data_IF_424751759801
#
_entry.id   IF_424751759801
#
_cell.length_a   1.000
_cell.length_b   1.000
_cell.length_c   1.000
_cell.angle_alpha   90.00
_cell.angle_beta   90.00
_cell.angle_gamma   90.00
#
_symmetry.space_group_name_H-M   'P 1'
#
loop_
_entity.id
_entity.type
_entity.pdbx_description
1 polymer ?
#
# COMPACT_ATOMS: atom_id res chain seq x y z
N UNK A 1 4.60 12.69 2.49
CA UNK A 1 3.55 12.34 1.89
C UNK A 1 4.14 10.31 1.40
N UNK A 2 3.27 9.60 1.55
CA UNK A 2 2.90 7.68 1.46
C UNK A 2 2.17 7.43 0.24
N UNK A 3 2.88 6.50 -0.72
CA UNK A 3 2.64 6.29 -1.92
C UNK A 3 3.18 5.07 -2.35
N UNK A 4 1.70 4.26 -2.99
CA UNK A 4 2.05 2.42 -3.19
C UNK A 4 2.28 3.00 -4.52
N UNK A 5 3.40 2.18 -4.89
CA UNK A 5 3.81 1.76 -6.73
C UNK A 5 3.01 0.82 -7.19
N UNK A 6 1.92 -0.39 -6.61
CA UNK A 6 1.08 -0.56 -7.03
C UNK A 6 0.17 -0.16 -8.02
N UNK A 7 -0.14 0.96 -7.33
CA UNK A 7 -1.54 1.38 -7.51
C UNK A 7 -2.11 1.96 -8.82
N UNK A 8 -3.20 1.85 -9.24
CA UNK A 8 -3.77 2.44 -10.03
C UNK A 8 -4.62 3.43 -10.63
N UNK A 9 -5.25 3.58 -9.14
CA UNK A 9 -6.12 4.55 -9.35
C UNK A 9 -5.54 6.04 -8.87
N UNK A 10 -4.97 6.09 -7.79
CA UNK A 10 -3.80 7.53 -7.76
C UNK A 10 -3.14 7.75 -8.93
N UNK A 11 -2.50 8.83 -9.42
CA UNK A 11 -1.35 9.04 -10.02
C UNK A 11 -0.39 9.51 -9.43
N UNK A 12 0.53 8.01 -9.13
CA UNK A 12 1.29 7.80 -8.69
C UNK A 12 2.71 9.08 -9.10
N UNK A 13 2.74 8.72 -10.16
CA UNK A 13 3.70 9.92 -10.65
C UNK A 13 3.82 11.36 -10.88
N UNK A 14 2.28 11.81 -11.11
CA UNK A 14 2.03 13.08 -10.70
C UNK A 14 2.16 13.63 -9.00
N UNK A 15 2.05 12.86 -8.22
CA UNK A 15 1.97 12.96 -7.35
C UNK A 15 3.08 12.73 -6.58
N UNK A 16 4.42 12.09 -7.23
CA UNK A 16 5.78 12.01 -6.66
C UNK A 16 6.54 13.23 -7.05
N UNK A 17 5.77 13.97 -8.69
CA UNK A 17 6.63 15.01 -9.10
C UNK A 17 6.25 16.56 -8.21
N UNK A 18 4.66 16.32 -7.71
CA UNK A 18 4.18 17.12 -6.99
C UNK A 18 4.81 17.45 -5.56
N UNK A 19 5.05 16.30 -4.95
CA UNK A 19 6.10 15.93 -3.72
C UNK A 19 7.71 16.91 -4.01
N UNK A 20 7.97 16.33 -5.23
CA UNK A 20 9.38 17.28 -5.85
C UNK A 20 9.46 18.81 -5.72
N UNK A 21 8.27 18.98 -6.45
CA UNK A 21 8.42 20.42 -6.63
C UNK A 21 7.66 21.44 -5.60
N UNK A 22 6.94 20.66 -4.93
CA UNK A 22 6.23 21.73 -3.77
C UNK A 22 6.54 21.72 -2.26
N UNK A 23 7.12 20.60 -1.89
CA UNK A 23 7.27 20.07 -0.61
C UNK A 23 9.00 20.53 -0.19
N UNK A 24 9.43 22.15 0.14
CA UNK A 24 10.15 22.50 0.11
C UNK A 24 11.08 22.32 1.31
N UNK A 25 10.52 22.36 2.16
CA UNK A 25 11.28 21.53 3.74
C UNK A 25 11.93 20.53 3.58
N UNK A 26 13.28 20.36 4.07
CA UNK A 26 14.53 19.41 3.67
C UNK A 26 13.89 17.92 4.50
N UNK A 27 13.36 18.39 5.47
CA UNK A 27 12.69 17.90 6.44
C UNK A 27 11.64 16.73 5.47
N UNK A 28 10.94 17.11 4.86
CA UNK A 28 9.79 16.37 4.30
C UNK A 28 9.93 14.82 3.66
N UNK A 29 9.45 13.67 3.79
CA UNK A 29 9.69 13.11 3.75
C UNK A 29 8.67 11.86 2.31
N UNK A 30 9.30 11.62 1.55
CA UNK A 30 8.05 9.77 0.44
C UNK A 30 8.31 8.92 0.83
N UNK A 31 7.67 8.49 1.47
CA UNK A 31 7.10 7.12 1.95
C UNK A 31 6.73 6.42 0.26
N UNK A 32 7.78 5.35 0.09
CA UNK A 32 7.31 4.45 -1.15
C UNK A 32 6.89 3.31 -0.69
N UNK A 33 5.53 2.64 -1.02
CA UNK A 33 5.32 1.08 -0.73
C UNK A 33 5.78 0.37 -1.67
N UNK A 34 6.93 0.08 -2.69
CA UNK A 34 7.10 -0.59 -3.56
C UNK A 34 8.66 -0.77 -3.96
N UNK A 35 9.18 -1.58 -4.79
CA UNK A 35 10.23 -2.38 -4.79
C UNK A 35 11.19 -1.28 -5.88
N UNK A 36 10.93 -0.70 -6.51
CA UNK A 36 11.10 0.23 -7.50
C UNK A 36 11.04 2.03 -7.31
N UNK A 37 11.65 2.45 -6.31
CA UNK A 37 10.99 4.27 -5.73
C UNK A 37 11.75 5.04 -6.90
N UNK A 38 11.17 6.10 -6.66
CA UNK A 38 11.32 7.10 -7.91
C UNK A 38 12.87 7.51 -7.51
N UNK A 39 14.04 8.07 -8.40
CA UNK A 39 15.16 8.87 -8.07
C UNK A 39 14.61 9.92 -8.03
N UNK A 40 13.88 10.43 -6.43
CA UNK A 40 14.07 11.49 -6.06
C UNK A 40 14.41 11.67 -4.82
N UNK A 41 14.92 12.97 -4.30
CA UNK A 41 15.35 13.03 -3.11
C UNK A 41 14.42 13.25 -1.89
N UNK A 42 14.76 12.26 -0.64
CA UNK A 42 13.82 12.25 0.83
C UNK A 42 13.06 11.56 0.26
N UNK A 43 13.50 10.41 -0.65
CA UNK A 43 12.42 9.32 -0.93
C UNK A 43 12.65 8.03 -0.03
N UNK A 44 12.67 7.23 0.76
CA UNK A 44 12.72 6.01 1.78
C UNK A 44 11.78 5.21 1.05
N UNK A 45 11.94 3.69 0.84
CA UNK A 45 11.25 2.85 0.02
C UNK A 45 11.07 1.52 1.06
N UNK A 46 10.09 0.70 0.80
CA UNK A 46 9.26 -0.17 1.70
C UNK A 46 8.94 -1.71 0.61
N UNK A 47 9.98 -2.75 0.47
CA UNK A 47 9.44 -3.74 -0.61
C UNK A 47 8.12 -4.89 -0.19
N UNK A 48 7.10 -4.10 -1.46
CA UNK A 48 5.78 -4.87 -0.76
C UNK A 48 5.45 -6.13 -1.43
N UNK A 49 6.08 -7.05 -1.95
CA UNK A 49 6.45 -8.12 -2.57
C UNK A 49 6.48 -8.72 -0.80
N UNK A 50 5.99 -9.49 -0.05
CA UNK A 50 5.80 -9.93 0.83
C UNK A 50 4.92 -11.61 0.91
N UNK A 51 5.63 -12.87 0.24
CA UNK A 51 4.92 -13.63 0.06
C UNK A 51 4.49 -14.54 1.63
N UNK A 52 4.83 -14.20 2.93
CA UNK A 52 4.93 -14.47 4.12
C UNK A 52 3.53 -13.62 4.91
N UNK A 53 2.83 -12.66 4.01
CA UNK A 53 1.88 -11.90 4.84
C UNK A 53 1.06 -11.52 3.46
N UNK A 54 1.22 -12.85 2.33
CA UNK A 54 0.59 -13.16 0.84
C UNK A 54 0.24 -11.99 0.22
N UNK A 55 1.60 -10.74 0.65
CA UNK A 55 1.15 -9.76 -0.25
C UNK A 55 1.79 -9.53 -1.48
N UNK A 56 0.81 -8.96 -2.53
CA UNK A 56 1.79 -9.20 -4.54
C UNK A 56 2.07 -7.95 -4.18
N UNK A 57 1.82 -6.93 -4.25
CA UNK A 57 1.58 -5.61 -4.07
C UNK A 57 1.26 -4.89 -2.82
N UNK A 58 1.79 -3.16 -2.84
CA UNK A 58 0.87 -2.61 -1.94
C UNK A 58 -0.43 -1.72 -2.78
N UNK A 59 -0.90 -0.57 -1.82
CA UNK A 59 -1.75 -0.30 -2.58
C UNK A 59 -2.24 0.97 -1.60
N UNK A 60 -2.81 2.12 -2.01
CA UNK A 60 -2.68 3.20 -1.29
C UNK A 60 -3.85 3.36 -0.30
N UNK A 61 -4.92 1.86 -0.30
CA UNK A 61 -5.75 1.96 1.12
C UNK A 61 -4.77 1.26 2.20
N UNK A 62 -3.92 0.88 1.67
CA UNK A 62 -2.81 0.02 2.70
C UNK A 62 -2.14 1.46 3.50
N UNK A 63 -1.82 2.41 3.20
CA UNK A 63 -1.28 3.48 3.81
C UNK A 63 -2.20 4.12 5.02
N UNK A 64 -3.12 3.64 5.51
CA UNK A 64 -4.10 4.24 6.87
C UNK A 64 -4.15 3.30 7.86
N UNK A 65 -4.22 2.01 7.65
CA UNK A 65 -4.49 0.77 8.93
C UNK A 65 -3.27 0.26 9.51
N UNK A 66 -3.19 -0.13 10.38
CA UNK A 66 -2.52 -0.81 11.00
C UNK A 66 -2.63 -2.26 11.09
N UNK A 67 -1.00 -3.23 11.02
CA UNK A 67 -1.50 -4.51 10.44
C UNK A 67 -2.18 -5.19 12.18
N UNK A 68 -2.90 -4.79 12.88
CA UNK A 68 -3.33 -4.85 14.35
C UNK A 68 -4.73 -4.07 14.13
N UNK A 69 -5.16 -3.38 13.13
CA UNK A 69 -6.43 -2.94 12.89
C UNK A 69 -7.82 -3.97 13.07
N UNK A 70 -8.23 -3.91 14.10
CA UNK A 70 -9.48 -4.99 13.87
C UNK A 70 -10.49 -4.83 12.57
N UNK A 71 -10.54 -3.78 12.04
CA UNK A 71 -11.39 -3.72 10.86
C UNK A 71 -10.72 -4.16 9.37
N UNK A 72 -9.36 -4.03 9.37
CA UNK A 72 -9.04 -3.57 8.10
C UNK A 72 -7.06 -4.34 8.00
N UNK A 73 -7.01 -4.89 9.07
CA UNK A 73 -5.78 -5.38 9.76
C UNK A 73 -5.61 -7.01 9.10
N UNK A 74 -4.27 -7.57 9.28
CA UNK A 74 -4.04 -8.50 8.74
C UNK A 74 -5.48 -9.80 9.16
N UNK A 75 -5.75 -9.42 10.85
CA UNK A 75 -7.37 -10.55 10.76
C UNK A 75 -8.19 -9.32 11.14
N UNK A 76 -8.81 -8.25 10.08
CA UNK A 76 -9.38 -7.25 10.22
C UNK A 76 -10.78 -8.13 9.50
N UNK A 77 -11.97 -7.49 10.29
CA UNK A 77 -13.44 -8.13 9.92
C UNK A 77 -13.50 -8.04 8.24
N UNK A 78 -13.02 -6.59 7.69
CA UNK A 78 -13.58 -6.33 6.35
C UNK A 78 -12.45 -6.87 5.54
N UNK A 79 -12.74 -7.34 4.37
CA UNK A 79 -12.21 -8.01 3.34
C UNK A 79 -12.88 -7.35 2.08
N UNK A 80 -12.17 -6.90 1.11
CA UNK A 80 -12.63 -6.17 0.06
C UNK A 80 -11.81 -6.96 -1.45
N UNK A 81 -13.11 -7.71 -1.40
CA UNK A 81 -12.93 -8.82 -2.34
C UNK A 81 -13.06 -8.03 -4.25
N UNK A 82 -13.50 -6.97 -3.95
CA UNK A 82 -14.07 -6.91 -5.27
C UNK A 82 -12.38 -5.19 -5.87
N UNK A 83 -11.67 -6.30 -5.79
CA UNK A 83 -10.21 -5.74 -6.83
C UNK A 83 -10.31 -5.77 -8.23
N UNK A 84 -10.82 -5.83 -8.84
CA UNK A 84 -10.84 -5.87 -10.06
C UNK A 84 -10.78 -7.15 -10.92
N UNK A 85 -11.00 -8.62 -10.43
CA UNK A 85 -10.48 -9.64 -10.52
C UNK A 85 -12.10 -9.83 -11.43
N UNK A 86 -12.63 -11.18 -12.04
CA UNK A 86 -14.06 -11.48 -12.49
C UNK A 86 -14.52 -11.89 -11.32
N UNK A 87 -15.94 -12.73 -11.43
CA UNK A 87 -17.23 -12.57 -10.68
C UNK A 87 -16.63 -14.07 -10.18
N UNK A 88 -16.58 -14.92 -10.48
CA UNK A 88 -15.97 -16.23 -10.17
C UNK A 88 -15.30 -15.86 -9.13
N UNK A 89 -13.77 -15.34 -9.35
CA UNK A 89 -12.78 -15.04 -7.86
C UNK A 89 -13.29 -14.03 -6.98
N UNK A 90 -13.82 -13.13 -7.70
CA UNK A 90 -14.73 -12.28 -6.55
C UNK A 90 -15.33 -13.14 -5.67
N UNK A 91 -16.27 -14.24 -5.85
CA UNK A 91 -17.13 -14.83 -5.16
C UNK A 91 -16.52 -15.72 -4.10
N UNK A 92 -15.25 -16.32 -4.91
CA UNK A 92 -14.51 -16.87 -3.71
C UNK A 92 -13.74 -16.53 -2.65
N UNK A 93 -13.02 -15.58 -3.17
CA UNK A 93 -12.77 -14.28 -1.94
C UNK A 93 -13.82 -13.82 -0.84
N UNK A 94 -15.37 -13.68 -1.31
CA UNK A 94 -16.14 -13.37 -0.33
C UNK A 94 -16.47 -14.94 0.53
N UNK A 95 -16.52 -15.85 -0.36
CA UNK A 95 -16.70 -17.51 0.31
C UNK A 95 -15.55 -17.91 1.53
N UNK A 96 -14.69 -16.93 1.58
CA UNK A 96 -14.02 -17.11 2.45
C UNK A 96 -12.29 -18.34 1.87
N UNK A 97 -11.79 -18.01 0.54
CA UNK A 97 -10.86 -18.75 0.41
C UNK A 97 -9.65 -18.19 0.71
N UNK A 98 -8.49 -18.70 0.14
CA UNK A 98 -7.32 -17.98 1.11
C UNK A 98 -6.93 -17.20 -0.51
N UNK A 99 -6.98 -15.68 0.39
CA UNK A 99 -6.21 -14.96 -0.54
C UNK A 99 -4.53 -14.24 -0.81
N UNK A 100 -4.62 -13.44 -2.10
CA UNK A 100 -3.50 -12.49 -1.86
C UNK A 100 -3.56 -11.13 -1.89
N UNK A 101 -3.04 -10.16 -1.32
CA UNK A 101 -3.39 -8.69 -1.38
C UNK A 101 -2.78 -8.17 -2.25
N UNK A 102 -3.31 -7.09 -3.18
CA UNK A 102 -2.76 -5.89 -3.84
C UNK A 102 -3.64 -4.67 -4.32
N UNK A 103 -3.33 -4.53 -4.92
CA UNK A 103 -4.13 -2.94 -5.44
C UNK A 103 -5.03 -3.45 -6.05
N UNK A 104 -5.88 -2.14 -6.45
CA UNK A 104 -6.73 -3.09 -7.37
C UNK A 104 -6.24 -3.04 -9.03
N UNK A 105 -7.01 -4.24 -9.38
CA UNK A 105 -6.62 -4.33 -10.92
C UNK A 105 -5.49 -5.17 -10.81
N UNK A 106 -4.97 -5.71 -10.00
CA UNK A 106 -3.91 -6.33 -10.28
C UNK A 106 -3.87 -7.67 -9.97
N UNK A 107 -3.95 -8.55 -10.88
CA UNK A 107 -4.13 -9.98 -11.03
C UNK A 107 -2.48 -10.86 -11.26
N UNK A 108 -2.40 -12.20 -10.85
CA UNK A 108 -1.75 -13.10 -10.80
C UNK A 108 -2.52 -14.33 -10.82
N UNK A 109 -1.94 -15.32 -12.16
CA UNK A 109 -2.39 -16.76 -12.12
C UNK A 109 -2.62 -17.51 -10.44
N UNK A 110 -3.55 -18.12 -10.63
CA UNK A 110 -3.56 -18.86 -9.26
C UNK A 110 -3.62 -17.92 -8.45
N UNK A 111 -3.61 -17.05 -7.90
CA UNK A 111 -4.04 -16.17 -7.00
C UNK A 111 -5.29 -15.80 -7.14
N UNK A 112 -6.02 -15.56 -6.16
CA UNK A 112 -7.84 -14.83 -5.61
C UNK A 112 -6.91 -13.79 -4.72
N UNK A 113 -7.15 -12.35 -4.92
CA UNK A 113 -6.92 -11.22 -4.98
C UNK A 113 -7.82 -10.12 -4.04
N UNK A 114 -7.99 -9.91 -2.88
CA UNK A 114 -8.48 -9.08 -2.20
C UNK A 114 -7.39 -7.52 -2.08
N UNK A 115 -8.26 -6.61 -1.78
CA UNK A 115 -7.47 -5.29 -1.77
C UNK A 115 -6.56 -5.29 -0.66
N UNK A 116 -5.31 -4.85 -0.39
CA UNK A 116 -4.62 -5.11 0.53
C UNK A 116 -4.92 -3.21 1.19
N UNK A 117 -5.73 -3.55 2.37
CA UNK A 117 -5.97 -2.69 3.63
C UNK A 117 -5.30 -2.21 4.50
N UNK A 118 -4.32 -3.14 4.92
CA UNK A 118 -3.47 -2.30 5.76
C UNK A 118 -1.91 -2.35 5.47
N UNK A 119 -1.19 -1.37 6.00
CA UNK A 119 0.03 -1.12 6.42
C UNK A 119 0.97 -2.15 6.88
N UNK A 120 1.86 -3.20 6.05
CA UNK A 120 2.76 -4.32 6.58
C UNK A 120 4.12 -3.09 7.24
N UNK A 121 4.19 -1.75 6.85
CA UNK A 121 5.05 -1.10 7.31
C UNK A 121 4.63 0.22 8.37
N UNK A 122 3.44 -0.55 8.93
CA UNK A 122 3.17 0.77 9.86
C UNK A 122 3.73 1.61 10.83
N UNK A 123 4.30 0.79 11.72
CA UNK A 123 5.17 1.73 12.58
C UNK A 123 6.00 2.58 11.82
N UNK A 124 6.50 1.92 11.24
CA UNK A 124 8.17 2.47 10.09
C UNK A 124 7.57 3.99 9.66
N UNK A 125 6.10 3.84 9.47
CA UNK A 125 6.07 4.95 8.41
C UNK A 125 5.46 6.46 9.23
N UNK A 126 4.98 5.45 10.33
CA UNK A 126 4.57 6.60 11.79
C UNK A 126 5.84 7.21 11.92
N UNK A 127 7.47 6.27 12.27
CA UNK A 127 8.39 6.93 12.78
C UNK A 127 8.80 8.40 11.73
N UNK A 128 8.60 7.39 10.46
CA UNK A 128 8.68 8.86 9.43
C UNK A 128 8.05 10.15 9.72
N UNK A 129 6.63 9.91 9.76
CA UNK A 129 6.12 10.71 10.15
C UNK A 129 6.58 11.91 11.19
N UNK A 130 6.82 11.50 11.92
CA UNK A 130 7.40 11.89 13.76
C UNK A 130 8.75 12.66 13.33
N UNK A 131 9.47 12.09 12.26
CA UNK A 131 10.72 12.72 12.28
C UNK A 131 10.18 14.21 10.82
N UNK A 132 9.25 14.62 10.11
CA UNK A 132 8.77 15.67 9.59
C UNK A 132 8.21 16.52 11.01
N UNK A 133 7.19 15.91 12.15
CA UNK A 133 6.88 16.81 12.47
C UNK A 133 7.63 17.44 13.94
N UNK A 134 8.73 16.53 14.01
CA UNK A 134 9.55 17.02 15.06
C UNK A 134 11.37 18.00 14.31
N UNK A 135 11.14 18.09 13.19
CA UNK A 135 12.02 18.80 12.35
C UNK A 135 11.72 20.71 12.64
N UNK A 136 12.77 20.95 13.14
CA UNK A 136 12.37 22.57 13.62
C UNK A 136 12.35 23.65 12.03
#
# INVERSE_FOLDING_TARGET
>A
MLISEGDTVVDKYFAVEQFATHFDNPSSQLVWLGSNPPIKERTTAYNMQLPELRISEGSHMGGLFSPDNPEYGIHGKNRLCNNGQGPELEARCLAGDEVWYSSYGYMEDGKIHARLTYNPYFDESIERMEQVLESK
#
